data_IF_739441186240
#
_entry.id   IF_739441186240
#
_cell.length_a   1.000
_cell.length_b   1.000
_cell.length_c   1.000
_cell.angle_alpha   90.00
_cell.angle_beta   90.00
_cell.angle_gamma   90.00
#
_symmetry.space_group_name_H-M   'P 1'
#
loop_
_entity.id
_entity.type
_entity.pdbx_description
1 polymer ?
#
# COMPACT_ATOMS: atom_id res chain seq x y z
N UNK A 1 -15.69 -4.06 -31.36
CA UNK A 1 -16.10 -3.23 -32.40
C UNK A 1 -17.30 -2.19 -31.61
N UNK A 2 -16.94 -0.67 -32.01
CA UNK A 2 -17.87 -0.05 -31.57
C UNK A 2 -19.54 0.21 -32.35
N UNK A 3 -20.57 -0.60 -31.70
CA UNK A 3 -21.57 -0.51 -32.11
C UNK A 3 -22.51 0.29 -32.80
N UNK A 4 -21.99 2.10 -32.56
CA UNK A 4 -21.99 3.20 -33.15
C UNK A 4 -21.56 3.77 -34.69
N UNK A 5 -20.24 3.00 -34.73
CA UNK A 5 -19.26 3.48 -35.63
C UNK A 5 -18.55 2.47 -36.97
N UNK A 6 -18.81 1.45 -36.15
CA UNK A 6 -18.39 0.41 -36.79
C UNK A 6 -16.76 0.36 -37.05
N UNK A 7 -16.15 0.88 -35.90
CA UNK A 7 -14.72 0.83 -35.79
C UNK A 7 -13.78 -0.46 -34.80
N UNK A 8 -13.36 -1.08 -35.74
CA UNK A 8 -12.48 -2.02 -34.86
C UNK A 8 -10.86 -2.19 -34.54
N UNK A 9 -10.74 -2.24 -33.42
CA UNK A 9 -9.23 -1.69 -32.99
C UNK A 9 -8.31 -3.17 -33.28
N UNK A 10 -7.47 -3.27 -34.09
CA UNK A 10 -6.51 -4.61 -33.91
C UNK A 10 -5.26 -4.59 -33.87
N UNK A 11 -4.29 -5.49 -32.62
CA UNK A 11 -3.46 -4.93 -32.67
C UNK A 11 -2.86 -6.02 -31.41
N UNK A 12 -1.37 -6.02 -31.10
CA UNK A 12 -1.55 -6.87 -29.52
C UNK A 12 -1.17 -6.12 -28.69
N UNK A 13 -2.27 -5.89 -27.31
CA UNK A 13 -2.35 -4.72 -26.44
C UNK A 13 -1.95 -5.63 -25.22
N UNK A 14 -0.83 -5.20 -24.35
CA UNK A 14 -0.79 -4.76 -23.10
C UNK A 14 -0.61 -4.42 -22.21
N UNK A 15 -1.12 -4.34 -21.01
CA UNK A 15 -2.00 -3.26 -19.92
C UNK A 15 -0.37 -3.35 -18.99
N UNK A 16 0.98 -3.80 -19.74
CA UNK A 16 2.18 -3.65 -19.23
C UNK A 16 1.79 -4.28 -17.42
N UNK A 17 2.51 -3.39 -16.50
CA UNK A 17 2.75 -3.41 -14.95
C UNK A 17 1.35 -3.39 -14.23
N UNK A 18 0.21 -2.11 -14.99
CA UNK A 18 -0.81 -2.13 -14.90
C UNK A 18 -1.84 -2.69 -14.38
N UNK A 19 -1.83 -3.48 -15.72
CA UNK A 19 -2.52 -4.83 -15.50
C UNK A 19 -2.00 -6.24 -14.46
N UNK A 20 -0.96 -5.85 -14.04
CA UNK A 20 -0.66 -6.62 -12.68
C UNK A 20 -1.62 -6.76 -11.61
N UNK A 21 -2.15 -5.50 -10.99
CA UNK A 21 -3.18 -4.91 -9.79
C UNK A 21 -4.02 -4.89 -10.24
N UNK A 22 -4.82 -5.45 -9.43
CA UNK A 22 -6.77 -5.47 -8.98
C UNK A 22 -6.99 -4.40 -8.88
N UNK A 23 -8.09 -4.11 -8.74
CA UNK A 23 -9.22 -2.36 -8.98
C UNK A 23 -8.54 -2.07 -7.65
N UNK A 24 -8.73 -2.39 -6.11
CA UNK A 24 -8.55 -1.84 -5.39
C UNK A 24 -6.73 -1.55 -4.92
N UNK A 25 -5.68 -2.43 -5.51
CA UNK A 25 -4.65 -1.85 -5.37
C UNK A 25 -4.66 -0.78 -6.94
N UNK A 26 -5.44 -0.48 -7.51
CA UNK A 26 -5.25 0.95 -8.55
C UNK A 26 -5.22 1.99 -7.79
N UNK A 27 -6.56 1.98 -6.78
CA UNK A 27 -7.38 2.84 -6.32
C UNK A 27 -6.21 3.57 -4.80
N UNK A 28 -5.59 2.38 -4.22
CA UNK A 28 -4.40 2.85 -3.49
C UNK A 28 -3.39 3.78 -4.20
N UNK A 29 -2.67 3.22 -5.49
CA UNK A 29 -2.00 3.72 -5.83
C UNK A 29 -2.21 5.09 -6.38
N UNK A 30 -3.53 5.52 -6.80
CA UNK A 30 -3.84 6.61 -7.60
C UNK A 30 -3.82 7.13 -5.86
N UNK A 31 -4.26 6.83 -5.21
CA UNK A 31 -4.02 8.15 -3.52
C UNK A 31 -2.98 8.06 -3.42
N UNK A 32 -2.02 7.18 -3.16
CA UNK A 32 -0.86 7.61 -3.05
C UNK A 32 0.21 8.51 -3.85
N UNK A 33 -0.39 8.43 -5.53
CA UNK A 33 -0.02 9.63 -6.02
C UNK A 33 -0.39 10.96 -6.04
N UNK A 34 -1.94 10.99 -5.32
CA UNK A 34 -2.49 12.28 -4.97
C UNK A 34 -1.74 12.76 -3.87
N UNK A 35 -1.30 11.46 -2.37
CA UNK A 35 -0.67 12.13 -1.80
C UNK A 35 1.05 12.25 -1.81
N UNK A 36 1.43 11.81 -2.58
CA UNK A 36 2.89 12.14 -2.90
C UNK A 36 3.78 11.24 -2.29
N UNK A 37 3.17 9.76 -2.16
CA UNK A 37 3.59 9.24 -1.64
C UNK A 37 3.29 9.12 -0.04
N UNK A 38 2.99 9.92 0.66
CA UNK A 38 2.81 10.61 2.53
C UNK A 38 1.59 8.99 2.31
N UNK A 39 2.25 7.95 3.22
CA UNK A 39 1.21 6.70 3.58
C UNK A 39 0.72 7.29 4.80
N UNK A 40 1.18 8.58 5.91
CA UNK A 40 0.65 8.76 6.73
C UNK A 40 -0.65 9.22 7.03
N UNK A 41 -0.54 10.12 5.59
CA UNK A 41 -1.92 10.82 5.12
C UNK A 41 -3.30 10.04 4.34
N UNK A 42 -2.26 9.03 3.50
CA UNK A 42 -3.38 7.88 3.12
C UNK A 42 -3.80 7.22 3.67
N UNK A 43 -2.83 6.67 5.11
CA UNK A 43 -3.65 5.61 6.39
C UNK A 43 -5.12 6.69 6.77
N UNK A 44 -4.63 7.88 7.53
CA UNK A 44 -5.47 8.79 7.61
C UNK A 44 -6.88 9.09 7.15
N UNK A 45 -6.82 9.03 5.70
CA UNK A 45 -7.82 9.30 4.57
C UNK A 45 -8.59 8.08 4.42
N UNK A 46 -7.84 6.72 4.80
CA UNK A 46 -8.76 5.33 4.44
C UNK A 46 -9.66 4.79 5.77
N UNK A 47 -8.95 6.11 6.95
CA UNK A 47 -9.42 5.52 8.59
C UNK A 47 -8.86 4.43 8.78
N UNK A 48 -7.53 3.83 8.86
CA UNK A 48 -6.40 2.76 9.24
C UNK A 48 -5.55 2.89 9.88
N UNK A 49 -5.00 2.45 10.37
CA UNK A 49 -4.35 1.77 11.17
C UNK A 49 -2.88 2.27 9.78
N UNK A 50 -1.74 3.40 10.51
CA UNK A 50 -0.54 2.82 9.63
C UNK A 50 0.41 1.64 8.79
N UNK A 51 0.29 0.70 9.80
CA UNK A 51 0.46 -0.50 9.22
C UNK A 51 -0.47 -1.34 8.29
N UNK A 52 -1.49 -0.78 8.32
CA UNK A 52 -2.56 -1.47 7.26
C UNK A 52 -1.86 -0.64 6.21
N UNK A 53 -2.00 0.17 5.94
CA UNK A 53 -1.82 1.23 4.56
C UNK A 53 -0.51 0.48 4.25
N UNK A 54 0.72 0.39 5.06
CA UNK A 54 2.36 -0.18 4.93
C UNK A 54 1.78 -1.49 3.96
N UNK A 55 0.97 -2.56 4.69
CA UNK A 55 0.89 -3.92 4.29
C UNK A 55 0.48 -3.70 3.03
N UNK A 56 -0.97 -3.27 2.51
CA UNK A 56 -0.96 -2.81 1.44
C UNK A 56 -0.57 -1.98 0.65
N UNK A 57 0.29 -1.59 0.89
CA UNK A 57 1.34 -0.88 0.11
C UNK A 57 2.62 -2.65 -0.28
N UNK A 58 2.90 -3.25 0.54
CA UNK A 58 3.58 -4.38 0.18
C UNK A 58 2.74 -5.08 -0.48
N UNK A 59 2.19 -5.58 -0.16
CA UNK A 59 0.92 -6.43 -1.87
C UNK A 59 1.19 -5.84 -2.93
N UNK A 60 1.42 -3.92 -2.60
CA UNK A 60 1.32 -3.81 -4.52
C UNK A 60 2.62 -4.04 -4.85
N UNK A 61 3.91 -3.81 -4.39
CA UNK A 61 5.11 -3.94 -4.32
C UNK A 61 5.42 -5.46 -4.86
N UNK A 62 5.08 -6.23 -4.09
CA UNK A 62 4.94 -7.82 -4.75
C UNK A 62 4.19 -7.96 -5.75
N UNK A 63 2.95 -7.19 -6.00
CA UNK A 63 2.30 -7.71 -7.13
C UNK A 63 2.95 -6.87 -8.40
N UNK A 64 4.01 -5.87 -8.23
CA UNK A 64 4.67 -5.06 -9.07
C UNK A 64 6.19 -6.51 -9.33
N UNK A 65 6.29 -6.99 -8.57
CA UNK A 65 7.89 -7.87 -8.70
C UNK A 65 8.82 -7.57 -8.04
N UNK A 66 8.50 -6.38 -7.07
CA UNK A 66 9.62 -6.02 -6.00
C UNK A 66 9.25 -7.24 -4.77
N UNK A 67 11.16 -7.01 -3.93
CA UNK A 67 10.56 -7.21 -2.94
C UNK A 67 10.16 -5.98 -1.87
N UNK A 68 8.85 -6.26 -1.01
CA UNK A 68 8.95 -5.37 -0.04
C UNK A 68 10.05 -5.13 0.98
N UNK A 69 9.57 -3.83 1.21
CA UNK A 69 11.67 -3.18 1.82
C UNK A 69 11.18 -3.95 3.60
N UNK A 70 11.83 -4.43 3.67
CA UNK A 70 11.97 -4.87 5.28
C UNK A 70 12.72 -3.71 6.25
N UNK A 71 12.12 -2.70 5.94
CA UNK A 71 12.88 -1.75 6.99
C UNK A 71 11.95 -1.76 7.94
N UNK A 72 12.94 -2.13 8.89
CA UNK A 72 12.60 -1.98 10.81
C UNK A 72 12.51 -0.96 11.33
N UNK A 73 12.59 0.65 10.84
CA UNK A 73 11.95 1.67 10.80
C UNK A 73 10.42 1.66 10.92
N UNK A 74 9.78 1.03 9.99
CA UNK A 74 8.28 0.60 10.45
C UNK A 74 7.72 0.22 11.41
N UNK A 75 8.27 -1.35 11.94
CA UNK A 75 8.15 -1.29 12.85
C UNK A 75 8.15 -0.65 14.35
N UNK A 76 9.66 0.00 14.04
CA UNK A 76 9.17 0.60 15.36
C UNK A 76 8.16 1.96 15.54
N UNK A 77 7.67 2.55 14.39
CA UNK A 77 6.82 3.31 14.38
C UNK A 77 5.57 2.97 14.95
N UNK A 78 4.90 1.68 14.05
CA UNK A 78 3.85 0.70 14.24
C UNK A 78 4.17 0.34 15.98
N UNK A 79 5.05 0.11 16.65
CA UNK A 79 5.23 0.06 18.08
C UNK A 79 5.12 0.76 18.83
N UNK A 80 5.55 2.10 18.52
CA UNK A 80 5.16 3.55 19.28
C UNK A 80 3.70 3.62 18.94
N UNK A 81 3.14 3.81 17.81
CA UNK A 81 1.76 4.26 17.77
C UNK A 81 0.92 3.23 18.49
N UNK A 82 1.06 1.55 18.58
CA UNK A 82 0.48 0.47 19.64
C UNK A 82 0.53 0.97 21.12
N UNK A 83 1.50 1.48 21.50
CA UNK A 83 2.12 1.99 22.74
C UNK A 83 1.32 3.53 23.21
N UNK A 84 1.26 4.41 21.81
CA UNK A 84 0.41 5.38 22.43
C UNK A 84 -0.77 4.99 22.71
N UNK A 85 -1.59 4.06 21.63
CA UNK A 85 -2.83 3.57 21.80
C UNK A 85 -3.10 2.81 22.85
N UNK A 86 -2.10 2.68 23.88
CA UNK A 86 -2.19 1.67 24.82
C UNK A 86 -2.68 0.18 24.85
N UNK A 87 -2.69 -0.55 23.42
CA UNK A 87 -2.39 -1.49 23.35
C UNK A 87 -1.78 -2.56 23.43
N UNK A 88 -0.58 -2.13 23.87
CA UNK A 88 0.52 -2.50 24.26
C UNK A 88 1.69 -1.86 25.41
N UNK A 89 2.27 -2.75 26.70
CA UNK A 89 2.79 -1.57 27.63
C UNK A 89 4.37 -1.59 27.31
N UNK A 90 5.03 -0.55 28.12
CA UNK A 90 5.82 -0.27 27.64
C UNK A 90 7.12 -1.47 27.64
N UNK A 91 6.64 -2.53 28.65
CA UNK A 91 7.84 -3.38 28.64
C UNK A 91 7.88 -3.96 27.21
N UNK A 92 6.32 -4.47 26.68
CA UNK A 92 6.39 -5.10 25.51
C UNK A 92 6.95 -4.04 24.48
N UNK A 93 6.57 -3.03 24.16
CA UNK A 93 7.14 -2.17 23.32
C UNK A 93 9.03 -2.39 23.48
N UNK A 94 9.43 -2.20 24.37
CA UNK A 94 10.63 -2.66 24.19
C UNK A 94 11.40 -3.72 24.25
N UNK A 95 11.04 -4.84 24.23
CA UNK A 95 10.98 -5.99 23.78
C UNK A 95 10.80 -6.38 22.41
N UNK A 96 9.90 -5.34 21.85
CA UNK A 96 9.73 -6.06 20.22
C UNK A 96 10.44 -4.51 19.57
N UNK A 97 11.42 -3.39 20.30
CA UNK A 97 12.45 -2.78 19.18
C UNK A 97 13.26 -3.30 19.47
N UNK A 98 14.26 -4.14 20.40
CA UNK A 98 15.49 -4.71 20.18
C UNK A 98 15.94 -6.18 19.64
N UNK A 99 14.45 -6.52 18.50
CA UNK A 99 14.35 -7.13 17.66
C UNK A 99 14.90 -6.54 16.27
#
# INVERSE_FOLDING_TARGET
>A
ECPESGIVIEGQFSLGWIGRLNREQLDFVEMLVKYRGNIQKLAAELDVAYNTARSRLDEIVTALGGAPENDGRADRRAILDRLASREISVEEAMRLMKG
#
